data_IF_618064744148
#
_entry.id   IF_618064744148
#
_cell.length_a   1.000
_cell.length_b   1.000
_cell.length_c   1.000
_cell.angle_alpha   90.00
_cell.angle_beta   90.00
_cell.angle_gamma   90.00
#
_symmetry.space_group_name_H-M   'P 1'
#
loop_
_entity.id
_entity.type
_entity.pdbx_description
1 polymer ?
#
# COMPACT_ATOMS: atom_id res chain seq x y z
N UNK A 1 16.40 -4.77 0.19
CA UNK A 1 15.33 -4.60 -0.41
C UNK A 1 14.70 -5.00 -1.47
N UNK A 2 13.89 -4.87 -1.84
CA UNK A 2 12.87 -6.29 -2.96
C UNK A 2 12.12 -4.84 -3.48
N UNK A 3 12.29 -4.72 -4.66
CA UNK A 3 11.75 -3.78 -5.23
C UNK A 3 10.45 -4.42 -5.85
N UNK A 4 9.31 -3.60 -6.15
CA UNK A 4 8.29 -4.54 -6.42
C UNK A 4 8.22 -4.34 -7.72
N UNK A 5 7.27 -5.06 -8.99
CA UNK A 5 6.62 -4.62 -10.06
C UNK A 5 5.90 -3.45 -10.74
N UNK A 6 6.13 -2.73 -12.24
CA UNK A 6 5.90 -1.63 -12.18
C UNK A 6 4.32 -1.33 -12.00
N UNK A 7 3.73 -2.02 -11.88
CA UNK A 7 1.87 -1.95 -10.96
C UNK A 7 1.95 -2.08 -9.68
N UNK A 8 2.85 -2.01 -8.93
CA UNK A 8 2.34 -2.23 -7.27
C UNK A 8 2.35 -0.57 -6.53
N UNK A 9 1.27 -0.53 -5.91
CA UNK A 9 0.90 0.61 -4.82
C UNK A 9 2.33 0.95 -4.03
N UNK A 10 2.80 -0.47 -3.91
CA UNK A 10 4.10 0.15 -2.89
C UNK A 10 5.46 -0.20 -3.44
N UNK A 11 6.31 1.02 -2.99
CA UNK A 11 7.98 1.06 -3.35
C UNK A 11 8.50 -0.22 -3.62
N UNK A 12 8.92 -0.76 -2.32
CA UNK A 12 9.32 -2.01 -2.30
C UNK A 12 8.79 -3.01 -0.71
N UNK A 13 9.85 -3.74 -0.24
CA UNK A 13 9.41 -4.48 0.77
C UNK A 13 10.87 -4.58 1.77
N UNK A 14 10.88 -4.11 2.71
CA UNK A 14 11.54 -4.64 4.12
C UNK A 14 11.21 -5.72 5.18
N UNK A 15 12.41 -5.73 5.84
CA UNK A 15 12.17 -6.73 6.69
C UNK A 15 11.22 -5.65 8.26
N UNK A 16 10.41 -6.23 8.79
CA UNK A 16 9.64 -5.22 9.79
C UNK A 16 10.80 -4.92 10.77
N UNK A 17 11.78 -5.32 11.19
CA UNK A 17 12.89 -5.45 12.60
C UNK A 17 13.72 -4.27 11.64
N UNK A 18 13.62 -3.70 10.52
CA UNK A 18 14.65 -2.36 9.87
C UNK A 18 13.60 -1.46 9.99
N UNK A 19 12.19 -0.95 10.03
CA UNK A 19 11.67 -0.05 9.55
C UNK A 19 11.87 1.35 10.46
N UNK A 20 12.60 1.74 11.90
CA UNK A 20 12.73 2.14 12.31
C UNK A 20 13.84 2.98 12.00
N UNK A 21 14.88 2.17 11.23
CA UNK A 21 15.93 2.69 10.69
C UNK A 21 15.77 3.38 9.65
N UNK A 22 15.55 2.81 8.35
CA UNK A 22 14.95 3.30 7.25
C UNK A 22 14.03 4.51 8.00
N UNK A 23 12.67 4.69 8.47
CA UNK A 23 12.25 5.91 8.59
C UNK A 23 13.44 7.46 9.31
N UNK A 24 14.28 7.01 9.90
CA UNK A 24 15.22 8.19 10.28
C UNK A 24 16.24 7.96 9.19
N UNK A 25 16.28 7.11 8.24
CA UNK A 25 17.25 7.54 6.99
C UNK A 25 16.16 8.62 5.88
N UNK A 26 15.59 8.21 5.71
CA UNK A 26 13.90 8.62 4.55
C UNK A 26 14.14 10.17 5.25
N UNK A 27 13.91 10.47 6.57
CA UNK A 27 14.15 11.68 7.53
C UNK A 27 14.98 12.46 7.32
N UNK A 28 16.12 12.11 7.25
CA UNK A 28 17.56 13.01 6.84
C UNK A 28 17.52 13.88 6.13
N UNK A 29 18.59 15.00 5.92
CA UNK A 29 18.50 15.80 5.21
C UNK A 29 19.13 15.41 3.75
N UNK A 30 19.64 14.61 3.45
CA UNK A 30 20.52 13.75 2.76
C UNK A 30 19.58 12.84 2.02
N UNK A 31 18.77 12.22 2.61
CA UNK A 31 17.74 11.84 1.64
C UNK A 31 16.82 12.51 0.76
N UNK A 32 16.39 13.55 1.64
CA UNK A 32 15.58 14.51 1.06
C UNK A 32 16.14 15.43 -0.23
N UNK A 33 17.31 15.18 0.15
CA UNK A 33 18.20 15.87 -1.54
C UNK A 33 18.04 15.25 -2.63
N UNK A 34 18.11 13.68 -2.35
CA UNK A 34 18.36 12.88 -3.41
C UNK A 34 16.77 12.40 -4.02
N UNK A 35 15.98 12.63 -3.01
CA UNK A 35 14.43 12.39 -3.53
C UNK A 35 13.91 13.51 -5.02
N UNK A 36 13.54 12.72 -5.63
CA UNK A 36 12.32 13.38 -6.99
C UNK A 36 11.88 14.12 -6.27
N UNK A 37 11.73 15.43 -7.56
CA UNK A 37 10.60 16.18 -7.19
C UNK A 37 9.03 16.00 -7.02
N UNK A 38 8.99 14.98 -7.41
CA UNK A 38 6.97 14.56 -7.12
C UNK A 38 7.16 13.83 -5.75
N UNK A 39 8.73 13.30 -5.29
CA UNK A 39 8.23 13.11 -3.85
C UNK A 39 9.02 14.24 -2.78
N UNK A 40 8.40 15.59 -3.03
CA UNK A 40 9.12 16.19 -2.15
C UNK A 40 8.05 16.47 -0.92
N UNK A 41 7.04 16.23 -1.11
CA UNK A 41 5.56 15.92 -0.28
C UNK A 41 5.23 14.99 0.20
N UNK A 42 5.85 13.83 -0.06
CA UNK A 42 5.69 12.25 0.16
C UNK A 42 5.65 11.91 1.39
N UNK A 43 4.24 10.98 2.25
CA UNK A 43 4.68 11.17 3.27
C UNK A 43 5.09 9.10 3.36
N UNK A 44 6.09 9.11 3.94
CA UNK A 44 6.36 7.65 3.64
C UNK A 44 6.23 6.56 4.57
N UNK A 45 4.99 5.92 4.88
CA UNK A 45 4.52 5.13 5.75
C UNK A 45 4.71 3.57 5.24
N UNK A 46 4.51 2.38 6.24
CA UNK A 46 4.75 1.23 6.15
C UNK A 46 3.36 0.34 6.04
N UNK A 47 2.84 -1.02 5.28
CA UNK A 47 2.06 -1.34 5.40
C UNK A 47 1.84 -2.14 6.82
N UNK A 48 1.06 -3.26 6.81
CA UNK A 48 0.63 -4.27 7.72
C UNK A 48 1.91 -5.23 7.98
N UNK A 49 2.65 -6.00 8.77
CA UNK A 49 3.43 -7.02 8.45
C UNK A 49 3.15 -8.06 8.09
N UNK A 50 3.61 -8.77 6.89
CA UNK A 50 2.82 -9.97 6.27
C UNK A 50 4.16 -11.29 6.94
N UNK A 51 2.75 -11.81 7.71
CA UNK A 51 3.63 -13.60 7.83
C UNK A 51 3.62 -14.28 6.88
N UNK A 52 4.61 -14.36 5.87
CA UNK A 52 4.70 -15.20 5.15
C UNK A 52 4.86 -16.28 5.47
N UNK A 53 3.67 -17.09 4.85
CA UNK A 53 3.47 -18.82 5.05
C UNK A 53 3.68 -19.19 3.88
N UNK A 54 3.68 -18.63 2.77
CA UNK A 54 4.06 -19.43 1.90
C UNK A 54 5.58 -18.33 0.77
N UNK A 55 6.48 -19.46 1.10
CA UNK A 55 7.80 -19.20 0.54
C UNK A 55 7.68 -19.03 -0.86
N UNK A 56 6.55 -20.11 -1.42
CA UNK A 56 6.70 -20.07 -3.11
C UNK A 56 6.17 -19.22 -3.35
N UNK A 57 5.62 -18.44 -3.08
CA UNK A 57 4.38 -17.08 -3.32
C UNK A 57 4.92 -15.93 -3.24
N UNK A 58 5.95 -15.93 -2.44
CA UNK A 58 6.70 -14.87 -2.38
C UNK A 58 8.14 -14.82 -3.18
N UNK A 59 8.65 -16.04 -3.04
CA UNK A 59 9.65 -16.41 -4.67
C UNK A 59 9.32 -15.98 -5.41
N UNK A 60 8.13 -16.35 -5.92
CA UNK A 60 7.70 -15.93 -7.67
C UNK A 60 7.30 -14.38 -8.04
N UNK A 61 7.05 -13.45 -6.74
CA UNK A 61 7.08 -12.26 -6.78
C UNK A 61 8.26 -11.46 -7.13
N UNK A 62 9.62 -12.40 -6.23
CA UNK A 62 10.68 -11.34 -6.96
C UNK A 62 11.70 -12.24 -8.24
N UNK A 63 10.98 -12.77 -7.89
CA UNK A 63 12.08 -13.84 -8.47
C UNK A 63 11.02 -14.93 -9.97
N UNK A 64 10.89 -14.08 -10.95
CA UNK A 64 10.02 -14.97 -12.17
C UNK A 64 10.24 -15.72 -12.85
N UNK A 65 9.62 -17.18 -13.10
CA UNK A 65 9.99 -18.04 -14.09
C UNK A 65 10.97 -18.30 -14.91
N UNK A 66 10.94 -17.23 -15.63
CA UNK A 66 12.21 -16.60 -16.66
C UNK A 66 13.03 -16.60 -16.90
N UNK A 67 13.51 -15.33 -15.08
CA UNK A 67 14.68 -15.18 -14.60
C UNK A 67 15.23 -16.34 -13.90
N UNK A 68 14.39 -17.51 -13.24
CA UNK A 68 14.83 -18.58 -12.48
C UNK A 68 15.67 -19.74 -13.57
N UNK A 69 15.21 -19.71 -15.10
CA UNK A 69 15.44 -20.46 -16.00
C UNK A 69 16.87 -19.96 -16.72
N UNK A 70 17.28 -18.73 -16.32
CA UNK A 70 17.96 -17.99 -17.22
C UNK A 70 19.50 -18.16 -16.09
N UNK A 71 19.27 -18.16 -14.69
CA UNK A 71 20.04 -17.99 -13.80
C UNK A 71 19.91 -18.63 -12.69
N UNK A 72 20.10 -20.30 -12.87
CA UNK A 72 19.50 -21.37 -11.36
C UNK A 72 20.20 -21.34 -10.55
N UNK A 73 21.26 -20.65 -10.79
CA UNK A 73 22.67 -20.48 -9.37
C UNK A 73 22.16 -19.47 -8.68
N UNK A 74 21.84 -18.33 -9.42
CA UNK A 74 21.40 -16.93 -8.55
C UNK A 74 19.96 -16.99 -7.71
N UNK A 75 19.59 -17.78 -8.50
CA UNK A 75 18.13 -17.82 -8.20
C UNK A 75 18.01 -18.96 -6.76
N UNK A 76 18.89 -19.68 -6.75
CA UNK A 76 18.72 -20.96 -5.59
C UNK A 76 19.38 -20.13 -4.22
N UNK A 77 20.61 -19.29 -4.93
CA UNK A 77 21.19 -18.21 -3.84
C UNK A 77 20.34 -17.35 -3.09
N UNK A 78 19.49 -17.08 -4.02
CA UNK A 78 18.60 -16.02 -3.54
C UNK A 78 17.14 -16.52 -2.50
N UNK A 79 16.71 -17.88 -3.23
CA UNK A 79 15.69 -18.57 -2.25
C UNK A 79 16.01 -18.42 -0.82
N UNK A 80 17.59 -19.38 -0.87
CA UNK A 80 18.33 -19.51 0.52
C UNK A 80 17.79 -18.40 1.36
N UNK A 81 18.50 -17.32 0.79
CA UNK A 81 18.72 -16.10 1.20
C UNK A 81 17.30 -15.14 2.43
N UNK A 82 16.12 -15.43 0.79
CA UNK A 82 15.11 -15.18 1.47
C UNK A 82 14.94 -16.07 2.92
N UNK A 83 14.71 -16.88 2.89
CA UNK A 83 14.65 -17.90 3.83
C UNK A 83 15.25 -17.65 5.22
N UNK A 84 16.72 -17.53 5.06
CA UNK A 84 16.91 -16.73 6.07
C UNK A 84 16.72 -15.73 6.69
N UNK A 85 16.24 -14.60 5.75
CA UNK A 85 15.58 -13.07 6.45
C UNK A 85 14.24 -13.09 6.64
N UNK A 86 13.18 -14.31 6.10
CA UNK A 86 11.79 -14.55 6.77
C UNK A 86 11.99 -14.99 7.94
N UNK A 87 13.09 -16.04 8.22
CA UNK A 87 12.99 -16.14 9.94
C UNK A 87 13.30 -15.62 10.87
N UNK A 88 13.58 -14.69 10.53
CA UNK A 88 14.16 -13.44 11.29
C UNK A 88 13.26 -12.29 11.56
N UNK A 89 12.29 -12.19 11.12
CA UNK A 89 11.44 -11.09 10.92
C UNK A 89 10.56 -10.98 9.61
N UNK A 90 8.92 -10.46 10.23
CA UNK A 90 8.04 -10.39 9.10
C UNK A 90 8.76 -9.31 8.23
N UNK A 91 7.94 -9.38 6.91
CA UNK A 91 8.17 -8.28 6.02
C UNK A 91 6.56 -7.19 6.05
N UNK A 92 7.51 -6.19 5.55
CA UNK A 92 6.44 -4.79 5.35
C UNK A 92 6.39 -4.19 4.45
N UNK A 93 5.88 -3.89 3.24
CA UNK A 93 5.55 -2.80 2.16
C UNK A 93 6.06 -1.47 2.63
N UNK A 94 6.73 -0.49 1.96
CA UNK A 94 6.77 0.78 2.24
C UNK A 94 5.90 1.49 1.30
N UNK A 95 5.34 2.65 1.34
CA UNK A 95 4.80 3.64 0.69
C UNK A 95 5.02 5.03 0.55
N UNK A 96 4.86 5.42 -0.53
CA UNK A 96 5.35 6.85 -0.35
C UNK A 96 3.83 7.41 -0.78
N UNK A 97 3.29 8.28 0.35
CA UNK A 97 1.81 8.43 -0.47
C UNK A 97 1.83 10.05 -0.33
N UNK A 98 1.05 10.75 -1.64
CA UNK A 98 1.59 11.57 -2.16
C UNK A 98 0.48 12.95 -0.89
N UNK A 99 1.75 13.65 -0.14
CA UNK A 99 1.22 14.64 0.67
C UNK A 99 0.71 16.38 0.13
N UNK A 100 -0.24 16.83 0.68
CA UNK A 100 -0.37 18.16 0.70
C UNK A 100 0.36 19.14 1.28
N UNK A 101 0.12 20.31 1.21
CA UNK A 101 0.54 21.45 1.93
C UNK A 101 0.61 21.36 3.56
N UNK A 102 -1.29 20.95 3.74
CA UNK A 102 -1.10 20.75 5.10
C UNK A 102 -1.23 19.63 6.09
N UNK A 103 -0.72 18.31 4.96
CA UNK A 103 -0.24 16.79 5.58
C UNK A 103 -1.68 16.51 6.27
N UNK A 104 -2.81 16.49 5.62
CA UNK A 104 -3.95 16.51 5.61
C UNK A 104 -4.47 15.08 4.69
N UNK A 105 -5.33 14.48 5.37
CA UNK A 105 -5.78 13.50 4.26
C UNK A 105 -7.37 13.70 3.66
N UNK A 106 -7.26 13.53 2.17
CA UNK A 106 -8.61 14.38 1.29
C UNK A 106 -9.88 13.83 1.90
N UNK A 107 -9.59 12.70 2.43
CA UNK A 107 -11.09 12.40 3.35
C UNK A 107 -10.44 11.65 4.27
N UNK A 108 -11.11 11.92 5.65
CA UNK A 108 -11.00 11.13 6.84
C UNK A 108 -12.36 9.91 7.04
N UNK A 109 -11.84 9.41 7.73
CA UNK A 109 -12.38 8.08 8.20
C UNK A 109 -14.05 8.73 9.00
N UNK A 110 -14.71 9.82 9.52
CA UNK A 110 -15.70 10.60 10.23
C UNK A 110 -16.97 10.57 8.85
N UNK A 111 -16.57 10.32 7.50
CA UNK A 111 -17.58 10.74 6.78
C UNK A 111 -18.43 9.29 6.47
N UNK A 112 -17.68 8.05 7.40
CA UNK A 112 -17.63 6.59 6.78
C UNK A 112 -18.89 6.33 7.88
N UNK A 113 -20.51 6.16 7.04
CA UNK A 113 -21.50 5.74 7.88
C UNK A 113 -21.37 4.17 8.35
N UNK A 114 -21.05 3.24 7.53
CA UNK A 114 -20.71 2.36 7.52
C UNK A 114 -19.86 1.15 6.24
N UNK A 115 -19.30 0.30 7.18
CA UNK A 115 -18.34 -0.82 6.47
C UNK A 115 -18.36 -2.20 7.35
N UNK A 116 -18.84 -3.18 6.23
CA UNK A 116 -18.74 -4.24 6.56
C UNK A 116 -18.50 -5.06 5.75
N UNK A 117 -17.45 -6.36 5.88
CA UNK A 117 -17.26 -7.78 5.40
C UNK A 117 -18.25 -8.35 4.50
N UNK A 118 -18.31 -8.35 3.02
CA UNK A 118 -19.38 -8.93 2.22
C UNK A 118 -18.58 -10.00 1.36
N UNK A 119 -19.44 -10.14 0.03
CA UNK A 119 -18.72 -10.65 -0.96
C UNK A 119 -18.83 -10.49 -2.38
N UNK A 120 -18.17 -10.17 -3.29
CA UNK A 120 -18.09 -9.77 -4.17
C UNK A 120 -19.03 -10.79 -5.42
N UNK A 121 -19.43 -10.65 -6.16
CA UNK A 121 -19.93 -11.32 -7.72
C UNK A 121 -19.36 -12.73 -7.86
N UNK A 122 -18.04 -12.64 -7.50
CA UNK A 122 -17.18 -13.68 -7.87
C UNK A 122 -17.26 -14.73 -7.01
N UNK A 123 -18.16 -14.70 -5.60
CA UNK A 123 -18.13 -14.94 -4.26
C UNK A 123 -16.56 -14.84 -3.64
N UNK A 124 -16.19 -13.50 -3.43
CA UNK A 124 -14.92 -13.17 -3.14
C UNK A 124 -15.45 -12.52 -1.86
N UNK A 125 -14.23 -12.70 -0.75
CA UNK A 125 -14.17 -11.63 -0.04
C UNK A 125 -14.29 -10.36 -0.32
N UNK A 126 -15.00 -9.36 0.35
CA UNK A 126 -14.82 -7.44 -0.29
C UNK A 126 -14.88 -6.97 1.28
N UNK A 127 -15.05 -5.59 0.50
CA UNK A 127 -15.84 -4.57 2.05
C UNK A 127 -16.40 -3.82 1.37
N UNK A 128 -17.96 -3.57 1.73
CA UNK A 128 -18.71 -2.93 1.50
C UNK A 128 -18.68 -1.49 2.23
N UNK A 129 -18.41 -0.35 2.00
CA UNK A 129 -18.65 1.38 2.54
C UNK A 129 -19.36 1.85 1.94
N UNK A 130 -20.05 2.80 2.84
CA UNK A 130 -21.08 3.75 2.68
C UNK A 130 -20.25 4.96 3.57
N UNK A 131 -21.05 5.96 2.53
CA UNK A 131 -20.17 7.52 3.36
C UNK A 131 -21.61 8.39 3.45
N UNK A 132 -21.97 8.95 4.36
CA UNK A 132 -22.50 10.25 4.02
C UNK A 132 -22.32 11.02 3.12
N UNK A 133 -23.20 12.34 3.21
CA UNK A 133 -23.39 13.13 2.12
C UNK A 133 -22.09 13.71 1.33
N UNK A 134 -21.57 14.59 2.63
CA UNK A 134 -20.42 15.16 2.59
C UNK A 134 -19.23 14.24 1.54
N UNK A 135 -19.03 13.05 2.39
CA UNK A 135 -18.33 12.20 1.81
C UNK A 135 -18.19 11.55 0.71
N UNK A 136 -19.50 11.50 0.41
CA UNK A 136 -19.55 11.35 -1.13
C UNK A 136 -19.44 11.83 -2.18
N UNK A 137 -19.73 13.30 -2.27
CA UNK A 137 -18.71 14.01 -2.81
C UNK A 137 -17.15 14.03 -2.97
N UNK A 138 -16.68 13.88 -1.36
CA UNK A 138 -14.95 14.39 -1.69
C UNK A 138 -14.45 13.07 -2.60
N UNK A 139 -15.28 11.69 -2.26
CA UNK A 139 -14.80 10.50 -2.41
C UNK A 139 -15.28 10.55 -4.43
N UNK A 140 -16.16 10.82 -4.73
CA UNK A 140 -16.84 10.89 -6.07
C UNK A 140 -15.26 11.75 -6.84
N UNK A 141 -14.68 13.05 -6.23
CA UNK A 141 -13.59 13.91 -6.88
C UNK A 141 -12.59 13.35 -6.52
N UNK A 142 -11.53 12.21 -5.85
CA UNK A 142 -11.43 11.78 -5.27
C UNK A 142 -10.66 10.71 -6.24
N UNK A 143 -11.93 9.72 -6.38
CA UNK A 143 -12.01 8.73 -7.04
C UNK A 143 -11.82 9.13 -8.80
N UNK A 144 -12.60 9.97 -9.43
CA UNK A 144 -12.23 10.26 -10.51
C UNK A 144 -10.80 11.32 -10.73
N UNK A 145 -9.91 11.77 -9.91
CA UNK A 145 -8.71 12.38 -9.48
C UNK A 145 -7.79 11.06 -10.20
N UNK A 146 -7.80 9.90 -8.90
CA UNK A 146 -7.00 8.76 -9.03
C UNK A 146 -6.99 8.16 -10.07
N UNK A 147 -8.21 7.92 -10.95
CA UNK A 147 -8.67 7.09 -11.70
C UNK A 147 -7.82 7.56 -13.20
N UNK A 148 -8.09 9.10 -13.75
CA UNK A 148 -7.49 9.63 -14.20
C UNK A 148 -5.67 9.72 -14.21
N UNK A 149 -5.39 9.75 -13.21
CA UNK A 149 -3.58 9.46 -12.89
C UNK A 149 -3.10 8.05 -12.60
N UNK A 150 -4.24 7.17 -13.05
CA UNK A 150 -4.19 6.09 -12.53
C UNK A 150 -3.67 5.33 -11.60
N UNK A 151 -4.13 6.09 -10.25
CA UNK A 151 -2.98 6.06 -9.43
C UNK A 151 -4.21 4.94 -8.63
N UNK A 152 -3.68 5.17 -6.48
CA UNK A 152 -4.27 3.92 -6.22
C UNK A 152 -4.84 4.81 -4.59
N UNK A 153 -5.39 4.67 -3.91
CA UNK A 153 -6.00 5.11 -2.63
C UNK A 153 -5.55 4.13 -1.68
N UNK A 154 -4.71 4.89 -0.63
CA UNK A 154 -4.73 4.19 0.32
C UNK A 154 -5.29 4.67 1.94
N UNK A 155 -5.45 3.08 1.80
CA UNK A 155 -6.48 3.17 3.15
C UNK A 155 -5.39 2.87 4.66
N UNK A 156 -5.13 4.41 5.69
CA UNK A 156 -4.66 4.21 6.38
C UNK A 156 -5.47 4.24 7.60
N UNK A 157 -4.59 3.82 9.24
CA UNK A 157 -4.72 3.96 10.47
C UNK A 157 -3.99 3.52 11.45
N UNK A 158 -3.42 4.80 12.25
CA UNK A 158 -1.80 4.96 12.89
C UNK A 158 -0.70 5.04 12.36
N UNK A 159 -0.71 5.58 11.06
CA UNK A 159 0.38 5.27 10.01
C UNK A 159 0.92 4.20 9.78
N UNK A 160 0.17 3.17 9.17
CA UNK A 160 0.11 1.88 9.10
C UNK A 160 -0.62 1.89 8.12
N UNK A 161 -0.33 1.62 6.53
CA UNK A 161 -1.15 1.01 5.13
C UNK A 161 -2.03 -0.39 5.24
N UNK A 162 -3.19 -0.17 5.65
CA UNK A 162 -4.06 -1.66 5.72
C UNK A 162 -4.38 -2.42 4.44
N UNK A 163 -4.76 -1.00 3.15
CA UNK A 163 -4.91 -1.48 1.70
C UNK A 163 -4.59 -0.34 1.00
N UNK A 164 -4.27 -0.60 -0.24
CA UNK A 164 -3.78 0.62 -1.36
C UNK A 164 -4.85 -0.10 -2.86
N UNK A 165 -5.77 -0.24 -2.55
CA UNK A 165 -6.56 -0.31 -3.85
C UNK A 165 -6.66 0.46 -5.01
N UNK A 166 -6.70 0.20 -6.44
CA UNK A 166 -6.53 0.76 -7.53
C UNK A 166 -8.28 0.78 -8.33
N UNK A 167 -8.14 2.50 -8.30
CA UNK A 167 -9.87 2.48 -8.68
C UNK A 167 -9.89 2.21 -10.22
N UNK A 168 -10.72 1.72 -10.81
CA UNK A 168 -10.75 0.84 -12.09
C UNK A 168 -11.96 2.01 -12.91
N UNK A 169 -12.66 2.39 -11.98
CA UNK A 169 -14.11 2.58 -12.79
C UNK A 169 -14.40 4.14 -12.42
N UNK A 170 -13.27 5.22 -13.25
CA UNK A 170 -13.76 6.35 -13.16
C UNK A 170 -14.24 7.16 -11.66
N UNK A 171 -15.26 8.05 -11.60
CA UNK A 171 -15.55 8.73 -10.07
C UNK A 171 -16.95 7.55 -9.70
N UNK A 172 -16.90 7.64 -8.35
CA UNK A 172 -17.88 6.45 -8.31
C UNK A 172 -18.38 7.45 -7.26
N UNK A 173 -20.26 8.08 -7.13
CA UNK A 173 -20.80 8.73 -7.05
C UNK A 173 -21.67 7.76 -6.15
N UNK A 174 -22.96 8.82 -5.35
CA UNK A 174 -23.44 8.13 -4.51
C UNK A 174 -22.68 7.67 -3.51
N UNK A 175 -21.62 7.56 -2.80
CA UNK A 175 -21.38 7.16 -1.63
C UNK A 175 -21.58 5.68 -1.03
N UNK A 176 -21.73 4.89 -2.21
CA UNK A 176 -21.31 3.65 -1.68
C UNK A 176 -20.70 2.34 -2.63
N UNK A 177 -19.29 2.08 -2.22
CA UNK A 177 -18.63 1.47 -3.01
C UNK A 177 -18.21 0.18 -2.21
N UNK A 178 -17.80 -0.44 -2.98
CA UNK A 178 -16.72 -1.98 -2.75
C UNK A 178 -15.47 -2.26 -2.63
N UNK A 179 -14.73 -2.52 -1.81
CA UNK A 179 -13.28 -2.48 -1.85
C UNK A 179 -13.10 -4.00 -2.09
N UNK A 180 -12.71 -4.22 -3.58
CA UNK A 180 -12.44 -5.38 -3.49
C UNK A 180 -10.95 -5.92 -3.31
N UNK A 181 -10.27 -6.99 -3.48
CA UNK A 181 -8.64 -7.14 -3.76
C UNK A 181 -8.47 -8.61 -3.27
N UNK A 182 -7.46 -8.91 -3.24
CA UNK A 182 -7.25 -11.01 -3.02
C UNK A 182 -7.40 -10.91 -1.23
N UNK A 183 -8.42 -10.66 -0.47
CA UNK A 183 -8.59 -10.72 0.90
C UNK A 183 -9.26 -12.00 1.17
N UNK A 184 -8.40 -12.48 2.03
CA UNK A 184 -9.33 -13.35 3.13
C UNK A 184 -10.18 -13.01 3.67
N UNK A 185 -10.97 -13.90 4.16
CA UNK A 185 -12.29 -13.26 5.04
C UNK A 185 -11.55 -12.79 6.33
N UNK A 186 -10.68 -13.00 7.01
CA UNK A 186 -10.48 -12.29 8.23
C UNK A 186 -9.65 -10.67 7.49
N UNK A 187 -9.03 -10.47 6.44
CA UNK A 187 -8.32 -9.69 6.32
C UNK A 187 -9.72 -7.86 5.87
N UNK A 188 -10.47 -8.81 5.32
CA UNK A 188 -12.02 -8.25 4.47
C UNK A 188 -12.34 -8.24 5.98
N UNK A 189 -12.80 -8.31 6.90
CA UNK A 189 -12.99 -8.12 8.13
C UNK A 189 -12.58 -7.20 8.68
N UNK A 190 -10.79 -7.42 9.11
CA UNK A 190 -10.16 -6.18 9.58
C UNK A 190 -10.04 -4.94 9.03
N UNK A 191 -10.02 -4.66 7.51
CA UNK A 191 -10.42 -3.67 6.85
C UNK A 191 -11.71 -2.85 7.17
N UNK A 192 -13.09 -3.57 7.13
CA UNK A 192 -14.04 -2.97 7.46
C UNK A 192 -14.12 -2.40 9.19
N UNK A 193 -13.37 -3.49 9.72
CA UNK A 193 -13.17 -2.69 11.22
C UNK A 193 -12.41 -1.32 11.85
N UNK A 194 -11.01 -1.57 10.87
CA UNK A 194 -10.27 -0.39 10.40
C UNK A 194 -11.16 1.12 10.19
N UNK A 195 -11.80 0.76 8.95
CA UNK A 195 -12.76 1.38 7.98
C UNK A 195 -13.97 2.17 9.11
N UNK A 196 -14.46 1.79 9.98
CA UNK A 196 -15.32 1.69 10.91
C UNK A 196 -15.24 2.63 12.02
N UNK A 197 -13.59 2.15 12.62
CA UNK A 197 -13.16 2.70 13.52
C UNK A 197 -12.31 4.26 13.74
N UNK A 198 -12.58 4.37 11.95
CA UNK A 198 -11.96 5.63 11.42
C UNK A 198 -13.01 6.78 11.92
N UNK A 199 -14.20 6.52 11.99
CA UNK A 199 -15.16 7.78 12.76
C UNK A 199 -14.95 7.98 14.00
N UNK A 200 -13.66 7.69 14.61
CA UNK A 200 -13.53 8.28 16.05
C UNK A 200 -12.32 9.42 15.42
N UNK A 201 -12.25 10.41 16.21
CA UNK A 201 -12.21 11.48 15.87
C UNK A 201 -10.36 11.49 15.56
N UNK A 202 -9.94 10.65 15.77
CA UNK A 202 -7.87 10.41 15.98
C UNK A 202 -7.57 9.70 14.77
N UNK A 203 -7.53 8.94 14.03
CA UNK A 203 -6.70 7.97 13.83
C UNK A 203 -7.08 7.34 11.92
N UNK A 204 -7.90 7.54 11.32
CA UNK A 204 -8.17 6.63 9.82
C UNK A 204 -7.86 8.04 8.67
N UNK A 205 -6.95 7.66 7.75
CA UNK A 205 -6.49 8.60 6.71
C UNK A 205 -6.59 7.95 5.42
N UNK A 206 -7.41 8.43 4.57
CA UNK A 206 -7.55 7.72 3.42
C UNK A 206 -6.21 8.66 2.41
N UNK A 207 -5.32 7.97 1.71
CA UNK A 207 -4.12 9.29 1.25
C UNK A 207 -4.24 8.14 -0.08
N UNK A 208 -4.17 9.05 -1.32
CA UNK A 208 -3.76 8.88 -2.77
C UNK A 208 -2.13 8.30 -2.22
N UNK A 209 -1.86 6.92 -2.85
CA UNK A 209 -0.59 6.39 -3.20
C UNK A 209 0.32 7.12 -4.67
N UNK A 210 1.04 7.55 -4.33
CA UNK A 210 2.06 7.59 -6.00
C UNK A 210 2.98 6.46 -6.21
N UNK A 211 2.18 6.12 -7.54
CA UNK A 211 3.69 4.65 -7.60
C UNK A 211 4.71 5.92 -8.64
N UNK A 212 5.61 4.85 -8.32
CA UNK A 212 7.23 5.86 -8.29
C UNK A 212 7.65 4.32 -8.95
N UNK A 213 8.08 4.64 -10.22
CA UNK A 213 8.57 3.84 -11.07
C UNK A 213 9.50 3.48 -10.41
N UNK A 214 10.57 1.99 -11.22
CA UNK A 214 11.84 1.62 -10.70
C UNK A 214 13.09 2.36 -10.71
N UNK A 215 12.92 3.61 -11.35
CA UNK A 215 14.22 4.37 -11.59
C UNK A 215 14.67 4.70 -10.03
N UNK A 216 14.38 4.81 -9.23
CA UNK A 216 14.90 4.98 -7.38
C UNK A 216 15.92 3.90 -6.82
N UNK A 217 15.56 2.57 -7.55
CA UNK A 217 16.28 1.56 -6.72
C UNK A 217 17.41 1.45 -7.50
N UNK A 218 18.16 1.89 -8.34
CA UNK A 218 18.98 2.18 -9.15
C UNK A 218 20.60 2.81 -8.95
N UNK A 219 20.35 3.67 -8.46
CA UNK A 219 21.11 4.86 -8.15
C UNK A 219 21.64 5.00 -6.82
N UNK A 220 20.79 4.12 -5.78
CA UNK A 220 21.40 3.98 -4.39
C UNK A 220 22.26 2.64 -3.80
N UNK A 221 22.32 2.29 -5.26
CA UNK A 221 22.81 1.00 -4.75
C UNK A 221 24.86 1.18 -5.28
N UNK A 222 24.76 2.56 -5.60
CA UNK A 222 26.30 3.12 -6.98
C UNK A 222 27.39 3.56 -6.26
N UNK A 223 27.04 3.94 -4.61
CA UNK A 223 27.50 4.82 -3.79
C UNK A 223 27.97 4.45 -2.05
#
# INVERSE_FOLDING_TARGET
QFTNGENSPSIAYFLAADTTKLLSYLKSDEAKRLQPAELKYAKFVFGKPHKLTDLQQLYRMFWPYEAEQADPANAKKFKERLQSLLRRSDLVELYALRGNRTNEPPLTGSVVTEAVQTYDNHNQPCVSMNMNREGAKLWENLTGKVFTERGNIAITLDNTVYSAPTVTSGPISGGSTQITGNFTVAEAQDLANVLRAGKLPASADIVQSVIVGPSLGQEAITS
#
